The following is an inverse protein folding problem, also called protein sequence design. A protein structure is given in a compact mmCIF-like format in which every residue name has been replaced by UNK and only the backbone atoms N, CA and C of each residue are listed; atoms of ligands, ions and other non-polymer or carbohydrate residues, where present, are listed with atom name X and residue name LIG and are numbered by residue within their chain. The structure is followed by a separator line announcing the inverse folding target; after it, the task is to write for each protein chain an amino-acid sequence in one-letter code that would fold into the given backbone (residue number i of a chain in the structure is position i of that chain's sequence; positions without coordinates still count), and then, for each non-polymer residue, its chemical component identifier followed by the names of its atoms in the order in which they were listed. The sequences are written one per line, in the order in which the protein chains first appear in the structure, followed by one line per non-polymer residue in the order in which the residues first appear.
data_IF_982066137754
#
_entry.id   IF_982066137754
#
_cell.length_a   1.000
_cell.length_b   1.000
_cell.length_c   1.000
_cell.angle_alpha   90.00
_cell.angle_beta   90.00
_cell.angle_gamma   90.00
#
_symmetry.space_group_name_H-M   'P 1'
#
loop_
_entity.id
_entity.type
_entity.pdbx_description
1 polymer ?
#
# COMPACT_ATOMS: atom_id res chain seq x y z
N UNK A 1 11.57 -4.81 -10.29
CA UNK A 1 12.12 -4.71 -9.19
C UNK A 1 11.22 -4.04 -8.06
N UNK A 2 10.59 -4.02 -6.81
CA UNK A 2 10.19 -2.73 -6.32
C UNK A 2 11.04 -2.06 -5.82
N UNK A 3 12.40 -1.94 -5.85
CA UNK A 3 13.62 -1.28 -5.06
C UNK A 3 12.30 -0.44 -3.83
N UNK A 4 11.91 -1.54 -2.88
CA UNK A 4 12.10 -0.94 -1.50
C UNK A 4 12.83 -0.26 -0.19
N UNK A 5 13.28 1.10 -1.03
CA UNK A 5 13.89 1.31 0.18
C UNK A 5 12.98 1.79 1.95
N UNK A 6 13.27 1.75 3.07
CA UNK A 6 13.11 1.74 4.22
C UNK A 6 11.62 2.91 3.74
N UNK A 7 11.71 3.74 3.73
CA UNK A 7 10.77 5.14 3.21
C UNK A 7 9.96 4.49 2.33
N UNK A 8 10.31 3.80 1.59
CA UNK A 8 9.21 3.46 0.69
C UNK A 8 8.69 2.26 0.89
N UNK A 9 8.81 1.81 1.86
CA UNK A 9 7.94 0.29 2.66
C UNK A 9 6.86 1.22 3.61
N UNK A 10 7.64 1.72 4.29
CA UNK A 10 6.19 2.86 5.25
C UNK A 10 5.51 3.82 4.47
N UNK A 11 5.97 4.00 2.99
CA UNK A 11 4.67 5.12 2.62
C UNK A 11 3.85 3.66 1.83
N UNK A 12 3.84 2.43 1.08
CA UNK A 12 3.06 1.14 1.10
C UNK A 12 1.70 0.90 2.01
N UNK A 13 2.92 0.97 3.17
CA UNK A 13 2.00 0.66 4.52
C UNK A 13 0.80 1.94 4.66
N UNK A 14 1.57 3.08 4.75
CA UNK A 14 0.51 4.26 4.77
C UNK A 14 -0.84 4.07 3.82
N UNK A 15 -0.53 3.94 2.26
CA UNK A 15 -1.62 3.71 1.47
C UNK A 15 -2.11 2.33 1.38
N UNK A 16 -1.58 1.65 2.14
CA UNK A 16 -2.55 0.19 2.33
C UNK A 16 -3.61 0.42 3.30
N UNK A 17 -2.98 0.54 4.38
CA UNK A 17 -4.00 1.42 5.86
C UNK A 17 -5.34 2.56 5.09
N UNK A 18 -4.83 3.33 4.16
CA UNK A 18 -5.86 4.22 3.57
C UNK A 18 -6.94 3.84 2.63
N UNK A 19 -6.23 2.56 1.85
CA UNK A 19 -7.46 1.37 1.44
C UNK A 19 -8.41 0.73 2.05
N UNK A 20 -7.78 0.10 3.27
CA UNK A 20 -7.94 -0.31 4.15
C UNK A 20 -9.41 0.30 5.21
N UNK A 21 -8.93 1.41 5.20
CA UNK A 21 -9.88 2.72 5.83
C UNK A 21 -11.34 3.11 4.90
N UNK A 22 -10.81 3.35 3.39
CA UNK A 22 -12.27 3.07 2.45
C UNK A 22 -13.06 1.96 2.42
N UNK A 23 -12.84 0.78 2.35
CA UNK A 23 -13.43 -0.05 2.86
C UNK A 23 -13.92 -0.35 4.10
N UNK A 24 -13.86 0.35 4.95
CA UNK A 24 -14.46 -0.02 6.24
C UNK A 24 -13.60 -1.02 7.09
N UNK A 25 -12.73 -1.79 6.80
CA UNK A 25 -11.72 -2.71 7.03
C UNK A 25 -11.11 -2.67 7.98
N UNK A 26 -11.09 -3.24 9.35
CA UNK A 26 -10.34 -3.04 10.61
C UNK A 26 -8.97 -3.34 10.46
N UNK A 27 -8.55 -4.43 9.50
CA UNK A 27 -6.93 -5.10 9.18
C UNK A 27 -6.39 -4.85 8.16
N UNK A 28 -5.27 -4.52 7.72
CA UNK A 28 -4.58 -4.23 6.52
C UNK A 28 -4.44 -5.42 6.16
N UNK A 29 -5.34 -5.69 5.04
CA UNK A 29 -5.12 -7.89 4.17
C UNK A 29 -4.31 -7.43 3.04
N UNK A 30 -4.35 -8.52 2.45
CA UNK A 30 -3.05 -8.75 1.42
C UNK A 30 -3.85 -7.98 0.10
N UNK A 31 -5.07 -8.01 -0.05
CA UNK A 31 -5.43 -6.91 -1.44
C UNK A 31 -5.18 -5.32 -1.29
N UNK A 32 -5.33 -4.87 0.08
CA UNK A 32 -5.22 -3.58 0.22
C UNK A 32 -3.47 -3.15 0.18
N UNK A 33 -2.63 -3.85 0.32
CA UNK A 33 -1.41 -4.16 -0.03
C UNK A 33 -0.59 -4.16 -1.17
N UNK A 34 -0.92 -5.43 -2.10
CA UNK A 34 -1.51 -5.21 -3.41
C UNK A 34 -2.02 -4.30 -4.13
N UNK A 35 -3.17 -3.63 -4.13
CA UNK A 35 -3.29 -2.44 -4.33
C UNK A 35 -2.60 -0.90 -4.14
N UNK A 36 -1.81 -0.83 -3.54
CA UNK A 36 -0.98 0.16 -3.13
C UNK A 36 0.56 0.15 -3.47
N UNK A 37 0.55 -1.25 -3.85
CA UNK A 37 1.63 -1.85 -4.72
C UNK A 37 1.50 -1.05 -5.80
N UNK A 38 0.21 -1.36 -6.48
CA UNK A 38 -0.23 -0.73 -7.86
C UNK A 38 -0.07 0.65 -8.12
N UNK A 39 -0.58 1.42 -7.07
CA UNK A 39 -0.42 2.80 -7.09
C UNK A 39 1.22 3.34 -7.22
N UNK A 40 1.97 2.38 -6.49
CA UNK A 40 3.05 3.01 -6.51
C UNK A 40 3.96 2.19 -7.90
N UNK A 41 3.56 1.58 -8.75
CA UNK A 41 3.79 1.40 -9.87
C UNK A 41 2.93 2.44 -11.34
N UNK A 42 2.22 2.96 -10.49
CA UNK A 42 1.25 4.03 -11.98
C UNK A 42 2.20 5.38 -11.75
N UNK A 43 2.97 5.82 -10.30
CA UNK A 43 3.74 6.93 -10.20
C UNK A 43 5.09 6.55 -10.14
N UNK A 44 5.57 5.84 -10.40
CA UNK A 44 7.25 5.59 -11.50
C UNK A 44 7.18 5.55 -12.93
#
# INVERSE_FOLDING_TARGET
RFALSARSYFKTIKVARTIADLGGMPNIEREHIAEALQYRSLAL
#
